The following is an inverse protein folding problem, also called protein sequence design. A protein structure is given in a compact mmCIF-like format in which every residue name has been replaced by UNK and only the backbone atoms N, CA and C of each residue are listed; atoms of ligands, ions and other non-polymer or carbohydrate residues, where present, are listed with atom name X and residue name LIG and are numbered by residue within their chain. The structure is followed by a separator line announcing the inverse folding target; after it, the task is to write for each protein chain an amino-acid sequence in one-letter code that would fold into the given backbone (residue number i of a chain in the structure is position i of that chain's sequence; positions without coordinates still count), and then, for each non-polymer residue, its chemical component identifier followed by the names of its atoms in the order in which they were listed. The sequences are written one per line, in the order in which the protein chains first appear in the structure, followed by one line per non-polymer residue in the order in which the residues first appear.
data_IF_561848018466
#
_entry.id   IF_561848018466
#
_cell.length_a   1.000
_cell.length_b   1.000
_cell.length_c   1.000
_cell.angle_alpha   90.00
_cell.angle_beta   90.00
_cell.angle_gamma   90.00
#
_symmetry.space_group_name_H-M   'P 1'
#
loop_
_entity.id
_entity.type
_entity.pdbx_description
1 polymer ?
#
# COMPACT_ATOMS: atom_id res chain seq x y z
N UNK A 1 -11.04 13.88 -8.42
CA UNK A 1 -10.91 12.74 -9.23
C UNK A 1 -10.07 13.18 -10.79
N UNK A 2 -9.38 13.28 -11.06
CA UNK A 2 -8.55 13.61 -11.90
C UNK A 2 -8.72 11.98 -13.08
N UNK A 3 -9.28 11.98 -14.11
CA UNK A 3 -8.93 10.67 -14.93
C UNK A 3 -7.23 10.39 -15.36
N UNK A 4 -6.57 9.59 -14.81
CA UNK A 4 -5.45 9.52 -15.11
C UNK A 4 -5.23 8.10 -16.24
N UNK A 5 -4.70 9.03 -17.94
CA UNK A 5 -4.79 7.97 -18.75
C UNK A 5 -3.34 7.69 -18.95
N UNK A 6 -2.14 8.13 -18.26
CA UNK A 6 -0.81 7.31 -18.72
C UNK A 6 0.10 7.09 -17.77
N UNK A 7 1.15 6.51 -17.74
CA UNK A 7 2.10 6.25 -16.63
C UNK A 7 2.65 7.70 -15.84
N UNK A 8 3.11 8.59 -16.98
CA UNK A 8 3.44 9.41 -16.54
C UNK A 8 2.47 10.72 -15.77
N UNK A 9 1.31 10.25 -15.66
CA UNK A 9 0.26 11.61 -15.36
C UNK A 9 0.25 10.43 -13.54
N UNK A 10 -0.03 9.26 -13.83
CA UNK A 10 0.34 8.16 -12.45
C UNK A 10 1.42 8.77 -11.95
N UNK A 11 2.70 8.92 -12.33
CA UNK A 11 3.75 8.99 -11.62
C UNK A 11 4.01 10.43 -10.90
N UNK A 12 3.48 11.39 -11.64
CA UNK A 12 3.50 12.94 -11.05
C UNK A 12 2.56 12.89 -10.53
N UNK A 13 1.30 12.39 -10.26
CA UNK A 13 0.07 12.29 -9.23
C UNK A 13 0.70 11.75 -7.26
N UNK A 14 1.73 10.64 -7.74
CA UNK A 14 2.13 9.99 -6.70
C UNK A 14 3.31 10.67 -6.09
N UNK A 15 3.83 11.77 -7.13
CA UNK A 15 5.17 12.52 -6.58
C UNK A 15 5.17 13.40 -5.21
N UNK A 16 3.82 13.23 -4.48
CA UNK A 16 3.66 13.87 -2.87
C UNK A 16 3.85 13.09 -2.32
N UNK A 17 4.21 11.60 -2.46
CA UNK A 17 3.88 11.00 -2.01
C UNK A 17 5.52 10.12 -1.90
N UNK A 18 6.09 10.01 -0.20
CA UNK A 18 7.10 8.75 0.09
C UNK A 18 6.54 7.36 -0.26
N UNK A 19 7.12 6.49 -1.10
CA UNK A 19 6.54 5.48 -1.60
C UNK A 19 8.17 4.43 -1.46
N UNK A 20 9.29 4.89 -1.30
CA UNK A 20 10.85 3.57 -1.17
C UNK A 20 11.43 4.60 0.33
N UNK A 21 10.64 4.94 1.17
CA UNK A 21 11.41 5.71 2.24
C UNK A 21 12.21 4.15 3.10
N UNK A 22 13.47 4.63 3.35
CA UNK A 22 13.82 3.64 4.13
C UNK A 22 14.31 4.10 5.43
N UNK A 23 14.83 3.28 6.36
CA UNK A 23 15.46 3.91 7.61
C UNK A 23 16.51 2.66 8.07
N UNK A 24 18.06 3.17 8.39
CA UNK A 24 18.74 2.52 9.10
C UNK A 24 18.23 2.71 11.04
N UNK A 25 18.34 1.18 10.98
CA UNK A 25 18.39 0.35 12.41
C UNK A 25 19.79 -0.03 12.71
N UNK A 26 20.16 0.81 13.58
CA UNK A 26 22.02 0.31 14.08
C UNK A 26 22.09 -0.72 14.89
N UNK A 27 21.10 -1.23 15.38
CA UNK A 27 20.77 -1.94 16.46
C UNK A 27 19.63 -2.72 16.80
N UNK A 28 19.35 -3.75 15.69
CA UNK A 28 17.88 -4.45 15.16
C UNK A 28 17.61 -4.96 16.13
N UNK A 29 18.23 -6.01 17.05
CA UNK A 29 18.56 -7.05 17.80
C UNK A 29 17.25 -6.34 19.00
N UNK A 30 17.69 -5.38 19.14
CA UNK A 30 17.52 -4.64 20.45
C UNK A 30 15.53 -4.60 20.12
N UNK A 31 14.95 -4.66 18.84
CA UNK A 31 13.21 -4.59 18.94
C UNK A 31 13.02 -5.81 18.08
N UNK A 32 13.90 -6.80 18.01
CA UNK A 32 13.46 -8.04 17.26
C UNK A 32 13.73 -8.45 16.00
N UNK A 33 14.13 -7.52 14.97
CA UNK A 33 14.74 -7.10 13.85
C UNK A 33 15.61 -8.05 13.25
N UNK A 34 16.04 -8.46 12.37
CA UNK A 34 16.99 -9.63 12.13
C UNK A 34 18.08 -8.54 11.19
N UNK A 35 18.65 -9.01 11.48
CA UNK A 35 20.01 -7.88 10.73
C UNK A 35 19.94 -8.32 9.42
N UNK A 36 20.40 -7.14 8.89
CA UNK A 36 20.21 -7.72 6.98
C UNK A 36 21.37 -6.41 6.17
N UNK A 37 22.01 -7.00 5.37
CA UNK A 37 22.46 -6.45 4.47
C UNK A 37 22.55 -6.32 2.81
N UNK A 38 22.92 -5.20 2.21
CA UNK A 38 22.80 -4.85 0.97
C UNK A 38 21.08 -4.92 0.68
N UNK A 39 20.08 -4.48 1.37
CA UNK A 39 18.91 -3.89 0.81
C UNK A 39 19.04 -3.06 -0.17
N UNK A 40 19.91 -1.71 0.15
CA UNK A 40 20.42 -0.73 -0.65
C UNK A 40 21.62 -1.34 -0.65
N UNK A 41 22.57 -1.34 -1.63
CA UNK A 41 23.98 -1.88 -2.23
C UNK A 41 24.81 -1.18 -1.23
N UNK A 42 25.54 -1.88 -0.35
CA UNK A 42 26.34 -1.39 0.56
C UNK A 42 26.25 -0.76 1.67
N UNK A 43 24.96 -1.02 1.81
CA UNK A 43 24.21 -0.77 3.44
C UNK A 43 24.32 -2.46 4.24
N UNK A 44 23.63 -1.70 5.77
CA UNK A 44 23.54 -2.81 6.61
C UNK A 44 22.11 -2.31 7.60
N UNK A 45 21.22 -2.89 8.16
CA UNK A 45 20.09 -3.08 8.96
C UNK A 45 19.68 -1.71 8.40
N UNK A 46 19.03 -2.11 7.23
CA UNK A 46 17.90 -1.46 6.56
C UNK A 46 16.98 -1.62 6.31
N UNK A 47 15.53 -1.19 6.60
CA UNK A 47 14.01 -1.54 6.51
C UNK A 47 13.25 -0.76 6.18
N UNK A 48 12.07 -1.05 5.80
CA UNK A 48 11.17 0.17 5.03
C UNK A 48 9.95 0.04 5.99
N UNK A 49 9.48 1.16 6.40
CA UNK A 49 8.13 1.48 7.04
C UNK A 49 7.03 0.48 6.37
N UNK A 50 6.28 -0.37 6.89
CA UNK A 50 5.10 -0.75 6.02
C UNK A 50 4.02 0.08 5.42
N UNK A 51 3.83 1.33 5.84
CA UNK A 51 2.99 2.48 4.89
C UNK A 51 3.77 2.49 3.74
N UNK A 52 4.64 2.92 3.57
CA UNK A 52 5.57 3.03 2.25
C UNK A 52 5.10 2.50 1.24
N UNK A 53 5.68 1.13 2.30
CA UNK A 53 5.50 -0.48 0.79
C UNK A 53 3.94 -0.12 0.22
N UNK A 54 2.94 -0.52 1.18
CA UNK A 54 1.66 -0.31 0.96
C UNK A 54 1.58 1.27 0.39
N UNK A 55 2.14 2.19 0.45
CA UNK A 55 2.20 3.14 -0.87
C UNK A 55 2.69 2.64 -2.11
N UNK A 56 3.44 1.70 -2.13
CA UNK A 56 4.55 1.70 -3.62
C UNK A 56 3.73 0.87 -4.05
N UNK A 57 3.37 -0.73 -3.19
CA UNK A 57 2.06 -1.41 -4.14
C UNK A 57 1.01 -0.63 -4.72
N UNK A 58 0.09 0.24 -4.32
CA UNK A 58 -1.08 0.45 -4.76
C UNK A 58 -0.30 1.44 -5.82
N UNK A 59 0.45 2.37 -5.94
CA UNK A 59 1.03 3.02 -6.68
C UNK A 59 0.97 2.06 -8.10
N UNK A 60 1.86 0.90 -7.89
CA UNK A 60 2.55 -0.30 -8.96
C UNK A 60 0.88 -0.94 -9.41
N UNK A 61 0.06 -0.96 -8.37
CA UNK A 61 -1.41 -1.18 -8.89
C UNK A 61 -1.99 -0.69 -9.51
N UNK A 62 -2.09 0.80 -9.59
CA UNK A 62 -2.42 2.07 -10.06
C UNK A 62 -1.37 2.26 -11.66
N UNK A 63 -0.45 2.01 -11.64
CA UNK A 63 0.10 1.55 -13.18
C UNK A 63 -0.32 0.73 -13.91
N UNK A 64 -0.47 -0.66 -13.19
CA UNK A 64 -1.06 -1.43 -13.58
C UNK A 64 -2.53 -1.69 -14.67
N UNK A 65 -3.81 -0.66 -13.44
CA UNK A 65 -5.29 -0.57 -14.42
C UNK A 65 -4.88 0.24 -15.53
N UNK A 66 -3.81 0.78 -16.18
CA UNK A 66 -3.67 1.69 -17.22
C UNK A 66 -3.69 0.18 -18.48
N UNK A 67 -3.01 -0.89 -18.16
CA UNK A 67 -2.94 -1.61 -19.07
C UNK A 67 -3.98 -3.18 -19.12
N UNK A 68 -4.85 -2.66 -18.78
CA UNK A 68 -6.21 -3.52 -18.67
C UNK A 68 -6.94 -3.12 -20.07
N UNK A 69 -7.15 -4.34 -20.72
CA UNK A 69 -8.30 -3.87 -22.20
C UNK A 69 -9.53 -2.96 -21.39
N UNK A 70 -9.60 -1.76 -21.95
CA UNK A 70 -10.24 -0.46 -21.74
C UNK A 70 -9.58 0.60 -20.85
N UNK A 71 -8.35 0.34 -20.64
CA UNK A 71 -7.40 1.60 -20.14
C UNK A 71 -6.86 2.37 -21.08
N UNK A 72 -6.34 1.17 -22.62
CA UNK A 72 -5.85 2.07 -23.64
C UNK A 72 -6.64 2.87 -24.45
N UNK A 73 -7.32 3.64 -24.27
CA UNK A 73 -8.11 4.50 -25.27
C UNK A 73 -8.67 4.07 -26.68
N UNK A 74 -8.75 2.07 -26.32
CA UNK A 74 -9.17 1.54 -27.47
C UNK A 74 -11.45 1.74 -27.29
N UNK A 75 -11.14 3.17 -27.45
CA UNK A 75 -12.83 3.56 -27.80
C UNK A 75 -13.49 2.46 -28.28
N UNK A 76 -14.92 1.69 -27.29
CA UNK A 76 -15.78 1.68 -27.65
C UNK A 76 -16.54 1.01 -26.15
N UNK A 77 -17.55 2.20 -25.93
CA UNK A 77 -18.87 1.80 -24.62
C UNK A 77 -18.34 2.80 -23.48
N UNK A 78 -19.47 3.76 -23.07
CA UNK A 78 -19.77 4.54 -22.00
C UNK A 78 -19.60 3.50 -20.35
N UNK A 79 -19.75 2.52 -20.62
CA UNK A 79 -19.12 1.20 -19.41
C UNK A 79 -17.89 1.33 -18.85
N UNK A 80 -16.76 1.59 -20.10
CA UNK A 80 -15.68 1.68 -19.76
C UNK A 80 -15.45 3.06 -19.18
N UNK A 81 -16.14 3.89 -19.07
CA UNK A 81 -15.42 5.52 -18.50
C UNK A 81 -16.05 5.33 -16.98
N UNK A 82 -17.21 4.85 -16.55
CA UNK A 82 -17.62 4.33 -14.92
C UNK A 82 -16.56 3.20 -14.54
N UNK A 83 -16.08 2.50 -14.84
CA UNK A 83 -15.47 1.31 -14.35
C UNK A 83 -14.03 1.92 -14.46
N UNK A 84 -13.42 2.53 -14.98
CA UNK A 84 -12.10 3.75 -15.12
C UNK A 84 -12.40 4.84 -13.48
N UNK A 85 -13.35 5.14 -13.78
CA UNK A 85 -13.69 6.13 -13.03
C UNK A 85 -13.33 5.92 -11.19
N UNK A 86 -14.67 4.41 -11.09
CA UNK A 86 -14.42 3.80 -10.11
C UNK A 86 -13.40 3.30 -9.31
N UNK A 87 -12.56 2.65 -10.20
CA UNK A 87 -10.70 2.37 -9.88
C UNK A 87 -9.98 3.65 -9.61
N UNK A 88 -10.34 4.58 -10.30
CA UNK A 88 -9.56 6.18 -9.56
C UNK A 88 -9.83 6.41 -8.37
N UNK A 89 -10.89 5.94 -8.13
CA UNK A 89 -11.65 6.36 -6.79
C UNK A 89 -11.25 5.52 -6.00
N UNK A 90 -11.32 3.90 -5.84
CA UNK A 90 -10.77 3.02 -4.92
C UNK A 90 -9.67 3.34 -4.86
N UNK A 91 -8.68 3.52 -5.58
CA UNK A 91 -7.41 3.70 -5.39
C UNK A 91 -7.05 5.39 -4.94
N UNK A 92 -7.45 6.28 -5.15
CA UNK A 92 -7.79 7.20 -3.57
C UNK A 92 -8.04 7.17 -2.24
N UNK A 93 -8.96 6.31 -2.55
CA UNK A 93 -9.72 6.10 -1.17
C UNK A 93 -8.64 5.38 -0.29
N UNK A 94 -8.12 3.89 -0.50
CA UNK A 94 -7.12 3.03 -0.07
C UNK A 94 -5.99 4.12 0.29
N UNK A 95 -5.32 4.92 -0.69
CA UNK A 95 -4.28 6.00 -0.80
C UNK A 95 -4.53 6.58 0.96
N UNK A 96 -5.52 7.05 0.95
CA UNK A 96 -6.06 7.78 2.08
C UNK A 96 -6.09 7.18 3.50
N UNK A 97 -6.57 5.81 3.40
CA UNK A 97 -6.78 4.49 4.14
C UNK A 97 -5.40 4.09 4.97
N UNK A 98 -4.46 3.94 4.03
CA UNK A 98 -3.12 3.76 4.13
C UNK A 98 -2.20 5.16 5.13
N UNK A 99 -2.69 6.05 4.43
CA UNK A 99 -2.25 7.07 5.21
C UNK A 99 -2.92 7.59 6.00
N UNK A 100 -4.04 7.25 7.09
CA UNK A 100 -4.75 7.23 7.99
C UNK A 100 -4.36 6.35 9.28
N UNK A 101 -4.42 5.15 8.45
CA UNK A 101 -3.87 4.06 9.38
C UNK A 101 -2.59 3.86 9.59
N UNK A 102 -1.49 4.22 8.89
CA UNK A 102 -0.12 4.22 8.98
C UNK A 102 0.44 3.53 9.74
N UNK A 103 0.96 2.11 8.84
CA UNK A 103 1.32 1.01 9.40
C UNK A 103 3.14 1.06 9.81
N UNK A 104 3.33 1.51 10.88
CA UNK A 104 4.92 1.99 11.28
C UNK A 104 5.59 0.61 11.48
N UNK A 105 5.14 -0.33 11.12
CA UNK A 105 6.16 -1.95 11.19
C UNK A 105 6.87 -2.07 10.43
N UNK A 106 8.51 -2.36 10.65
CA UNK A 106 9.74 -2.15 9.96
C UNK A 106 9.54 -3.43 9.49
N UNK A 107 9.75 -3.58 7.76
CA UNK A 107 9.66 -4.64 7.40
C UNK A 107 11.65 -4.96 6.74
N UNK A 108 11.77 -6.12 6.90
CA UNK A 108 13.58 -6.69 6.61
C UNK A 108 13.01 -7.31 5.15
N UNK A 109 14.48 -7.19 4.32
CA UNK A 109 14.41 -8.60 3.65
C UNK A 109 13.90 -9.83 3.70
N UNK A 110 13.24 -10.65 2.55
CA UNK A 110 13.10 -11.95 2.05
C UNK A 110 14.41 -12.72 3.26
N UNK A 111 13.88 -14.24 3.61
CA UNK A 111 15.32 -14.96 3.99
C UNK A 111 16.15 -15.27 2.94
N UNK A 112 17.21 -14.89 3.20
CA UNK A 112 18.45 -15.21 2.03
C UNK A 112 18.66 -14.88 0.51
N UNK A 113 17.61 -14.03 0.96
CA UNK A 113 17.28 -12.61 -0.11
C UNK A 113 17.79 -10.97 -0.06
N UNK A 114 17.62 -10.29 -0.89
CA UNK A 114 17.77 -8.73 -0.73
C UNK A 114 16.31 -8.37 -1.07
N UNK A 115 14.90 -8.66 -1.73
CA UNK A 115 14.00 -7.89 -1.71
C UNK A 115 13.37 -8.09 -0.85
N UNK A 116 12.52 -6.67 -0.63
CA UNK A 116 11.88 -6.62 0.55
C UNK A 116 10.15 -7.22 -0.27
N UNK A 117 9.57 -8.11 0.10
CA UNK A 117 8.29 -8.59 -0.03
C UNK A 117 7.10 -7.99 1.15
N UNK A 118 7.65 -8.05 2.42
CA UNK A 118 6.98 -8.12 3.46
C UNK A 118 6.09 -8.86 4.08
N UNK A 119 6.27 -10.07 3.14
CA UNK A 119 5.99 -11.44 4.11
C UNK A 119 6.54 -12.18 5.10
N UNK A 120 5.68 -12.89 6.12
CA UNK A 120 6.19 -12.87 7.13
C UNK A 120 6.19 -11.60 8.50
N UNK A 121 6.16 -10.76 8.09
CA UNK A 121 6.44 -9.37 9.02
C UNK A 121 5.28 -9.19 9.58
N UNK A 122 5.37 -9.28 11.00
CA UNK A 122 4.46 -9.38 12.02
C UNK A 122 3.81 -7.71 12.11
N UNK A 123 2.38 -7.31 11.91
CA UNK A 123 2.16 -6.00 12.07
C UNK A 123 1.21 -5.71 13.35
N UNK A 124 1.64 -4.74 13.65
CA UNK A 124 0.39 -4.60 15.30
C UNK A 124 -0.89 -3.55 14.55
N UNK A 125 -1.53 -4.27 15.00
CA UNK A 125 -3.03 -4.16 13.98
C UNK A 125 -4.15 -3.35 15.37
N UNK A 126 -4.91 -2.52 14.84
CA UNK A 126 -5.83 -1.69 16.04
C UNK A 126 -6.17 -2.93 16.75
N UNK A 127 -6.69 -2.89 17.79
CA UNK A 127 -7.41 -4.05 18.58
C UNK A 127 -8.68 -3.66 18.64
N UNK A 128 -9.71 -4.61 17.90
CA UNK A 128 -11.17 -4.60 18.11
C UNK A 128 -11.45 -5.87 19.41
N UNK A 129 -12.66 -5.50 19.72
CA UNK A 129 -13.21 -5.99 20.78
C UNK A 129 -13.15 -7.65 20.51
N UNK A 130 -12.54 -8.77 20.02
CA UNK A 130 -12.46 -10.03 20.30
C UNK A 130 -12.14 -10.57 18.29
N UNK A 131 -11.94 -11.25 18.02
CA UNK A 131 -12.23 -12.14 16.68
C UNK A 131 -12.70 -11.30 15.52
N UNK A 132 -14.36 -10.98 15.87
CA UNK A 132 -15.20 -10.62 15.37
C UNK A 132 -15.42 -9.29 15.82
N UNK A 133 -14.98 -8.26 16.49
CA UNK A 133 -14.95 -6.99 16.85
C UNK A 133 -15.15 -5.74 16.49
N UNK A 134 -14.55 -6.14 15.23
CA UNK A 134 -14.98 -4.97 13.90
C UNK A 134 -16.45 -5.53 13.39
N UNK A 135 -16.63 -6.70 13.12
CA UNK A 135 -18.14 -6.78 12.26
C UNK A 135 -18.95 -6.68 13.40
N UNK A 136 -18.78 -6.92 14.98
CA UNK A 136 -19.52 -6.69 15.92
C UNK A 136 -19.54 -5.08 15.82
N UNK A 137 -18.68 -4.13 16.30
CA UNK A 137 -18.53 -2.93 16.33
C UNK A 137 -19.56 -2.16 15.17
N UNK A 138 -19.23 -3.13 13.31
CA UNK A 138 -20.35 -2.49 12.15
C UNK A 138 -21.69 -2.70 12.63
N UNK A 139 -21.72 -3.62 12.69
CA UNK A 139 -23.49 -4.03 13.42
C UNK A 139 -23.92 -3.58 14.13
N UNK A 140 -23.43 -3.27 15.31
CA UNK A 140 -24.04 -2.36 16.53
C UNK A 140 -24.31 -0.84 16.04
N UNK A 141 -23.66 -0.29 15.30
CA UNK A 141 -23.29 0.75 14.57
C UNK A 141 -24.65 1.20 13.34
N UNK A 142 -24.53 0.18 12.97
CA UNK A 142 -25.60 0.12 11.47
C UNK A 142 -26.36 0.99 11.71
N UNK A 143 -26.94 1.44 10.43
CA UNK A 143 -28.31 2.13 10.28
C UNK A 143 -29.19 1.34 10.77
N UNK A 144 -30.22 1.42 11.56
CA UNK A 144 -31.46 0.34 11.91
C UNK A 144 -32.32 1.22 10.83
N UNK A 145 -32.54 -0.31 9.53
CA UNK A 145 -33.50 -0.03 8.69
C UNK A 145 -34.66 0.69 9.27
N UNK A 146 -34.96 2.14 8.84
CA UNK A 146 -36.67 2.49 9.13
C UNK A 146 -37.37 1.36 8.67
#
# INVERSE_FOLDING_TARGET
MTNLTSVAEVEAAWGGYETTAFVHVQRPELYSLPPNKDVLAGTANVYMLSVHHQLHCLKQLHVATLHFPGGNGQQNHAEDSESVRHMEHCVDYLRQAILCAGDATLEGPDPGKRTLSGYGTTHQCRKWDGLNGLETWRLLNSPQNP
#
